data_IF_066628495182
#
_entry.id   IF_066628495182
#
_cell.length_a   1.000
_cell.length_b   1.000
_cell.length_c   1.000
_cell.angle_alpha   90.00
_cell.angle_beta   90.00
_cell.angle_gamma   90.00
#
_symmetry.space_group_name_H-M   'P 1'
#
loop_
_entity.id
_entity.type
_entity.pdbx_description
1 polymer ?
#
# COMPACT_ATOMS: atom_id res chain seq x y z
N UNK A 1 -3.97 5.03 -16.08
CA UNK A 1 -3.72 5.65 -14.31
C UNK A 1 -3.57 7.16 -14.92
N UNK A 2 -4.83 7.95 -14.17
CA UNK A 2 -5.24 9.30 -13.74
C UNK A 2 -4.18 9.77 -12.87
N UNK A 3 -3.08 10.78 -13.19
CA UNK A 3 -2.27 11.54 -12.55
C UNK A 3 -3.19 12.12 -11.74
N UNK A 4 -3.41 12.37 -10.58
CA UNK A 4 -3.96 12.68 -9.47
C UNK A 4 -2.65 14.46 -9.15
N UNK A 5 -3.07 15.46 -8.99
CA UNK A 5 -2.21 16.71 -8.06
C UNK A 5 -3.14 16.91 -6.76
N UNK A 6 -2.40 16.03 -5.05
CA UNK A 6 -3.10 16.74 -4.09
C UNK A 6 -2.28 17.24 -3.39
N UNK A 7 -2.47 18.61 -2.69
CA UNK A 7 -1.71 19.12 -1.59
C UNK A 7 -1.90 18.16 -0.35
N UNK A 8 -0.58 18.50 0.19
CA UNK A 8 -0.48 18.02 1.58
C UNK A 8 -1.35 18.52 2.70
N UNK A 9 -2.29 17.79 3.57
CA UNK A 9 -2.66 18.04 4.73
C UNK A 9 -2.12 18.22 6.23
N UNK A 10 -0.64 17.63 6.17
CA UNK A 10 0.30 17.17 7.20
C UNK A 10 1.73 17.37 6.84
N UNK A 11 2.76 16.94 7.43
CA UNK A 11 3.71 16.68 7.33
C UNK A 11 3.64 15.44 7.19
N UNK A 12 4.33 14.31 6.59
CA UNK A 12 4.21 12.79 6.19
C UNK A 12 5.68 12.33 5.75
N UNK A 13 5.87 10.85 6.29
CA UNK A 13 6.74 9.88 6.11
C UNK A 13 6.71 9.55 5.16
N UNK A 14 7.80 9.68 4.16
CA UNK A 14 7.95 8.65 2.60
C UNK A 14 9.03 8.09 2.61
N UNK A 15 9.37 7.14 1.70
CA UNK A 15 10.33 6.12 0.93
C UNK A 15 10.67 6.78 -0.28
N UNK A 16 12.02 7.05 -0.49
CA UNK A 16 12.70 7.41 -2.07
C UNK A 16 12.78 6.34 -2.67
N UNK A 17 11.99 6.18 -3.83
CA UNK A 17 12.18 5.04 -4.96
C UNK A 17 13.06 4.94 -5.70
N UNK A 18 14.08 4.00 -5.95
CA UNK A 18 14.22 2.87 -5.52
C UNK A 18 15.37 2.80 -4.30
N UNK A 19 15.65 3.92 -3.94
CA UNK A 19 16.57 4.07 -3.03
C UNK A 19 15.94 3.68 -1.56
N UNK A 20 15.23 3.34 -1.08
CA UNK A 20 14.09 3.56 0.22
C UNK A 20 15.04 4.25 1.64
N UNK A 21 15.45 5.56 0.87
CA UNK A 21 16.20 7.05 1.92
C UNK A 21 14.40 7.49 2.62
N UNK A 22 14.49 7.29 3.84
CA UNK A 22 13.33 8.08 4.45
C UNK A 22 13.36 9.44 4.21
N UNK A 23 12.68 10.00 3.30
CA UNK A 23 12.28 11.53 3.72
C UNK A 23 10.88 12.26 4.32
N UNK A 24 10.82 13.26 4.47
CA UNK A 24 9.34 13.72 5.11
C UNK A 24 9.26 15.23 3.80
N UNK A 25 7.97 14.47 3.67
CA UNK A 25 7.36 15.69 2.98
C UNK A 25 6.43 16.81 3.57
N UNK A 26 6.94 18.02 3.42
CA UNK A 26 6.15 19.19 4.46
C UNK A 26 4.97 19.08 3.58
N UNK A 27 4.30 19.90 5.32
CA UNK A 27 2.85 20.14 5.14
C UNK A 27 2.29 21.29 4.07
N UNK A 28 1.33 21.32 3.34
CA UNK A 28 1.78 21.80 2.01
C UNK A 28 2.25 22.12 0.92
N UNK A 29 2.71 21.06 0.68
CA UNK A 29 3.57 20.82 -0.47
C UNK A 29 2.61 19.93 -1.87
N UNK A 30 2.47 20.26 -2.90
CA UNK A 30 2.13 20.01 -4.09
C UNK A 30 2.76 18.57 -4.77
N UNK A 31 2.03 17.42 -4.63
CA UNK A 31 2.56 16.24 -4.85
C UNK A 31 1.45 15.56 -6.05
N UNK A 32 2.61 14.95 -7.23
CA UNK A 32 1.49 14.04 -8.12
C UNK A 32 1.66 12.79 -7.53
N UNK A 33 -0.15 12.56 -7.35
CA UNK A 33 0.12 10.52 -7.05
C UNK A 33 -0.03 10.30 -8.35
N UNK A 34 1.60 9.15 -8.30
CA UNK A 34 1.38 7.91 -10.02
C UNK A 34 0.48 6.86 -9.78
N UNK A 35 0.80 6.49 -8.82
CA UNK A 35 0.27 5.22 -8.45
C UNK A 35 -0.81 5.04 -6.89
N UNK A 36 -1.79 4.39 -6.88
CA UNK A 36 -2.17 3.83 -5.73
C UNK A 36 -2.44 2.22 -5.53
N UNK A 37 -1.73 1.67 -4.79
CA UNK A 37 -1.72 0.07 -4.67
C UNK A 37 -1.77 -0.57 -3.37
N UNK A 38 -2.72 -1.29 -3.36
CA UNK A 38 -2.42 -2.07 -2.15
C UNK A 38 -2.86 -0.96 -0.74
N UNK A 39 -3.37 0.40 -0.92
CA UNK A 39 -3.30 1.18 0.22
C UNK A 39 -1.85 2.15 0.34
N UNK A 40 -1.22 1.60 -0.55
CA UNK A 40 0.22 2.45 -0.67
C UNK A 40 0.28 3.40 -1.87
N UNK A 41 1.02 4.78 -1.45
CA UNK A 41 0.90 5.76 -2.52
C UNK A 41 2.25 5.85 -3.32
N UNK A 42 2.47 5.69 -4.78
CA UNK A 42 3.31 6.44 -4.88
C UNK A 42 3.67 8.07 -5.66
N UNK A 43 3.92 8.90 -5.14
CA UNK A 43 4.12 10.68 -5.71
C UNK A 43 5.42 10.49 -5.85
N UNK A 44 5.03 11.78 -6.40
CA UNK A 44 6.56 12.75 -7.73
C UNK A 44 6.52 13.74 -6.67
N UNK A 45 7.35 14.31 -5.93
CA UNK A 45 7.61 15.37 -4.99
C UNK A 45 9.35 15.75 -5.49
N UNK A 46 9.60 17.11 -5.74
CA UNK A 46 10.82 17.84 -6.32
C UNK A 46 11.52 16.68 -7.41
N UNK A 47 10.98 16.17 -8.37
CA UNK A 47 11.74 15.53 -9.20
C UNK A 47 11.65 14.42 -8.97
N UNK A 48 11.50 13.44 -7.76
CA UNK A 48 12.15 12.36 -7.19
C UNK A 48 10.55 11.84 -6.87
N UNK A 49 10.68 9.70 -6.65
CA UNK A 49 9.18 9.42 -6.47
C UNK A 49 9.09 9.06 -5.00
N UNK A 50 8.61 9.06 -4.48
CA UNK A 50 8.51 8.50 -2.93
C UNK A 50 7.01 7.76 -2.90
N UNK A 51 7.87 6.89 -1.83
CA UNK A 51 6.00 5.66 -1.72
C UNK A 51 5.83 6.48 -0.20
N UNK A 52 4.59 6.68 0.24
CA UNK A 52 3.58 7.33 1.27
C UNK A 52 3.01 5.86 1.11
N UNK A 53 3.15 5.54 2.64
CA UNK A 53 2.32 4.39 3.47
C UNK A 53 0.77 4.27 3.60
N UNK A 54 0.25 3.53 3.93
CA UNK A 54 -1.15 3.53 3.95
C UNK A 54 -1.68 4.09 4.86
N UNK A 55 -1.13 4.09 6.15
CA UNK A 55 -1.64 4.80 7.52
C UNK A 55 -1.16 6.03 7.38
N UNK A 56 -0.18 6.56 6.29
CA UNK A 56 -0.40 8.34 6.09
C UNK A 56 -1.27 8.76 4.46
N UNK A 57 -1.85 7.61 4.29
CA UNK A 57 -2.75 8.38 2.97
C UNK A 57 -3.86 9.43 3.68
N UNK A 58 -4.40 9.62 4.62
CA UNK A 58 -4.45 11.12 4.93
C UNK A 58 -3.95 12.19 5.05
N UNK A 59 -2.82 12.29 4.96
CA UNK A 59 -1.93 13.02 4.56
C UNK A 59 -1.63 13.52 3.03
N UNK A 60 -2.12 12.83 2.21
CA UNK A 60 -2.73 13.05 0.62
C UNK A 60 -4.27 13.23 0.67
N UNK A 61 -4.60 13.02 1.82
CA UNK A 61 -6.33 13.59 1.61
C UNK A 61 -7.05 12.24 1.28
N UNK A 62 -6.26 11.12 0.91
CA UNK A 62 -6.83 10.04 0.51
C UNK A 62 -7.50 9.30 2.25
N UNK A 63 -8.39 7.98 1.95
CA UNK A 63 -8.97 7.48 3.03
C UNK A 63 -7.84 6.49 3.40
N UNK A 64 -7.11 6.34 4.67
CA UNK A 64 -6.15 5.02 4.86
C UNK A 64 -7.09 3.98 4.72
N UNK A 65 -7.01 3.05 3.57
CA UNK A 65 -7.43 1.75 3.49
C UNK A 65 -6.92 0.79 4.84
N UNK A 66 -7.34 1.33 6.17
CA UNK A 66 -6.94 -0.04 7.09
C UNK A 66 -7.71 -1.34 6.75
N UNK A 67 -7.09 -2.22 6.44
CA UNK A 67 -8.35 -3.36 6.03
C UNK A 67 -8.26 -3.66 7.30
N UNK A 68 -9.38 -3.63 7.86
CA UNK A 68 -9.26 -4.75 8.75
C UNK A 68 -9.81 -6.04 8.44
N UNK A 69 -8.78 -6.83 9.33
CA UNK A 69 -9.15 -8.11 9.99
C UNK A 69 -10.04 -8.27 10.83
N UNK A 70 -10.90 -9.77 10.64
CA UNK A 70 -11.70 -10.15 12.09
C UNK A 70 -10.59 -10.35 13.05
N UNK A 71 -11.95 -10.50 14.24
CA UNK A 71 -10.93 -11.01 15.49
C UNK A 71 -9.95 -11.97 14.93
N UNK A 72 -8.93 -12.02 15.24
CA UNK A 72 -8.17 -13.45 15.40
C UNK A 72 -8.38 -13.99 16.46
N UNK A 73 -8.98 -14.95 16.77
CA UNK A 73 -8.91 -16.22 17.71
C UNK A 73 -7.23 -16.74 17.68
N UNK A 74 -6.69 -16.33 19.18
CA UNK A 74 -5.36 -16.83 19.69
C UNK A 74 -5.18 -17.70 19.27
N UNK A 75 -4.41 -18.50 18.77
CA UNK A 75 -3.81 -20.02 18.04
C UNK A 75 -4.59 -20.38 16.57
N UNK A 76 -5.65 -19.72 16.46
CA UNK A 76 -5.89 -20.13 14.96
C UNK A 76 -5.33 -18.77 13.71
N UNK A 77 -5.26 -19.66 12.49
CA UNK A 77 -5.10 -19.52 11.14
C UNK A 77 -6.18 -19.52 10.31
N UNK A 78 -6.43 -18.34 10.75
CA UNK A 78 -7.89 -17.59 9.56
C UNK A 78 -7.24 -18.11 8.07
N UNK A 79 -7.56 -18.94 7.08
CA UNK A 79 -7.44 -18.98 5.90
C UNK A 79 -7.84 -18.03 5.10
N UNK A 80 -8.87 -16.86 5.49
CA UNK A 80 -9.93 -15.91 4.64
C UNK A 80 -8.48 -14.95 5.04
N UNK A 81 -8.11 -14.31 6.02
CA UNK A 81 -6.83 -13.62 6.11
C UNK A 81 -5.93 -13.72 5.60
N UNK A 82 -5.34 -14.74 5.18
CA UNK A 82 -4.69 -15.30 4.46
C UNK A 82 -4.68 -14.97 2.72
N UNK A 83 -5.82 -15.32 2.48
CA UNK A 83 -6.26 -14.67 0.54
C UNK A 83 -5.88 -13.35 0.72
N UNK A 84 -6.93 -12.30 1.56
CA UNK A 84 -7.00 -11.24 1.67
C UNK A 84 -6.12 -10.66 1.74
N UNK A 85 -4.78 -10.58 2.44
CA UNK A 85 -3.14 -10.70 2.36
C UNK A 85 -2.67 -10.71 1.26
N UNK A 86 -2.95 -11.84 0.48
CA UNK A 86 -2.48 -11.95 -0.64
C UNK A 86 -2.74 -11.37 -1.96
N UNK A 87 -4.20 -10.80 -1.96
CA UNK A 87 -5.04 -9.88 -2.87
C UNK A 87 -4.22 -8.22 -2.69
N UNK A 88 -3.39 -8.26 -1.65
CA UNK A 88 -3.06 -7.14 -1.80
C UNK A 88 -1.28 -6.87 -2.52
N UNK A 89 -0.73 -7.75 -2.81
CA UNK A 89 0.20 -7.98 -3.53
C UNK A 89 -0.06 -7.60 -5.14
N UNK A 90 0.22 -6.69 -5.64
CA UNK A 90 -0.01 -5.98 -7.07
C UNK A 90 1.20 -6.53 -7.69
N UNK A 91 0.67 -6.96 -8.97
CA UNK A 91 2.26 -7.20 -10.36
C UNK A 91 2.30 -5.62 -10.37
N UNK A 92 4.47 -5.56 -10.29
CA UNK A 92 4.76 -3.94 -10.66
C UNK A 92 4.46 -3.42 -11.78
N UNK A 93 4.12 -5.07 -13.15
CA UNK A 93 3.48 -4.38 -14.39
C UNK A 93 2.53 -4.12 -14.94
N UNK A 94 1.87 -4.82 -14.13
CA UNK A 94 0.64 -5.08 -14.76
C UNK A 94 -0.48 -4.60 -13.41
N UNK A 95 -1.11 -3.35 -13.40
CA UNK A 95 -1.94 -3.51 -12.11
C UNK A 95 -3.28 -4.22 -11.59
N UNK A 96 -2.88 -5.77 -11.24
CA UNK A 96 -3.86 -6.63 -11.10
C UNK A 96 -3.13 -7.40 -9.85
N UNK A 97 -3.73 -7.83 -8.60
CA UNK A 97 -3.54 -8.67 -7.66
C UNK A 97 -2.49 -10.32 -8.35
N UNK A 98 -1.70 -10.94 -7.61
CA UNK A 98 -1.03 -12.00 -7.52
C UNK A 98 -2.49 -13.09 -7.71
N UNK A 99 -3.51 -12.84 -6.92
CA UNK A 99 -4.45 -14.11 -6.88
C UNK A 99 -5.62 -14.06 -8.44
N UNK A 100 -5.99 -12.66 -8.41
CA UNK A 100 -6.82 -12.33 -10.05
C UNK A 100 -6.10 -12.71 -11.03
N UNK A 101 -4.79 -12.43 -10.84
CA UNK A 101 -4.06 -12.84 -12.13
C UNK A 101 -3.80 -14.34 -12.32
N UNK A 102 -4.85 -15.59 -11.14
CA UNK A 102 -4.25 -16.88 -11.16
C UNK A 102 -3.01 -17.37 -11.08
N UNK A 103 -1.86 -16.44 -9.80
CA UNK A 103 -0.23 -16.85 -9.87
C UNK A 103 -0.42 -17.81 -8.93
N UNK A 104 -1.44 -17.93 -7.79
CA UNK A 104 -1.82 -18.79 -6.44
C UNK A 104 -2.29 -19.67 -6.93
N UNK A 105 -2.17 -21.07 -6.94
CA UNK A 105 -3.12 -22.18 -6.85
C UNK A 105 -3.70 -22.69 -5.78
N UNK A 106 -3.31 -22.50 -4.33
CA UNK A 106 -3.60 -22.57 -3.50
C UNK A 106 -3.44 -22.37 -2.15
N UNK A 107 -3.84 -22.06 -0.89
CA UNK A 107 -3.24 -22.34 -0.07
C UNK A 107 -3.20 -23.26 1.14
N UNK A 108 -2.24 -24.16 1.91
CA UNK A 108 -1.64 -25.44 2.82
C UNK A 108 -1.59 -24.70 4.13
N UNK A 109 -2.34 -24.68 4.95
CA UNK A 109 -2.31 -24.49 6.19
C UNK A 109 -2.02 -25.97 7.20
N UNK A 110 -0.55 -25.84 7.96
CA UNK A 110 -0.23 -26.97 8.80
C UNK A 110 0.01 -26.55 9.97
N UNK A 111 -0.32 -27.18 10.89
CA UNK A 111 -0.57 -26.74 12.44
C UNK A 111 0.74 -27.95 12.98
N UNK A 112 1.96 -27.35 12.58
CA UNK A 112 3.04 -28.33 13.20
C UNK A 112 4.04 -27.47 14.31
N UNK A 113 3.70 -27.81 15.54
CA UNK A 113 4.07 -27.19 16.71
C UNK A 113 3.85 -27.65 18.14
#
# INVERSE_FOLDING_TARGET
MEREVVLTKRDTEALLIPAGTPITIPKDTFVTITQALGGNFTVAVNGNLARVEAKNADALGKDPQAFEFDDVVEGEVNEHHIWAALREVFDPEIPVNIVDLGLIYGVDIHKEG
#
